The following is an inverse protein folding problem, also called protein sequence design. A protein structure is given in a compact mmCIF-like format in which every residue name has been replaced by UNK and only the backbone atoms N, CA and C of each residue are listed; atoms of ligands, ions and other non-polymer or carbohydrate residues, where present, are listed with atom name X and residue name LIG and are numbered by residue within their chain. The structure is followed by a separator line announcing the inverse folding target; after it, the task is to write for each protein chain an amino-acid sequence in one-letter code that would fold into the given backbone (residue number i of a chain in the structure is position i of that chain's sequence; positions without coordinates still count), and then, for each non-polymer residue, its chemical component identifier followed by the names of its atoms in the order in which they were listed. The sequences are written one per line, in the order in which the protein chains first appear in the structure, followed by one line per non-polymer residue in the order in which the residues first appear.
data_IF_470509343889
#
_entry.id   IF_470509343889
#
_cell.length_a   1.000
_cell.length_b   1.000
_cell.length_c   1.000
_cell.angle_alpha   90.00
_cell.angle_beta   90.00
_cell.angle_gamma   90.00
#
_symmetry.space_group_name_H-M   'P 1'
#
loop_
_entity.id
_entity.type
_entity.pdbx_description
1 polymer ?
#
# COMPACT_ATOMS: atom_id res chain seq x y z
N UNK A 1 5.50 9.21 -11.82
CA UNK A 1 5.63 8.56 -10.78
C UNK A 1 4.86 7.41 -11.10
N UNK A 2 5.58 6.02 -10.82
CA UNK A 2 4.76 4.77 -11.26
C UNK A 2 4.48 4.33 -9.81
N UNK A 3 2.83 3.61 -10.10
CA UNK A 3 1.98 3.31 -8.93
C UNK A 3 2.93 2.07 -8.15
N UNK A 4 2.45 1.72 -6.96
CA UNK A 4 2.71 -0.05 -6.85
C UNK A 4 1.96 -0.78 -7.51
N UNK A 5 0.97 -0.49 -8.11
CA UNK A 5 -0.16 -1.21 -9.03
C UNK A 5 0.72 -1.54 -10.29
N UNK A 6 1.40 -0.37 -11.29
CA UNK A 6 2.29 -0.18 -12.42
C UNK A 6 3.70 -1.21 -11.79
N UNK A 7 4.12 -0.66 -10.98
CA UNK A 7 5.26 -1.70 -10.90
C UNK A 7 4.99 -3.37 -10.66
N UNK A 8 3.98 -3.76 -10.00
CA UNK A 8 3.55 -5.15 -9.99
C UNK A 8 2.93 -5.38 -11.74
N UNK A 9 2.44 -5.23 -12.13
CA UNK A 9 2.07 -5.66 -13.38
C UNK A 9 3.21 -5.36 -14.18
N UNK A 10 4.01 -4.52 -14.44
CA UNK A 10 5.59 -4.61 -15.10
C UNK A 10 6.42 -6.48 -14.22
N UNK A 11 6.04 -6.29 -13.09
CA UNK A 11 6.84 -7.49 -12.93
C UNK A 11 6.28 -8.86 -13.08
N UNK A 12 5.04 -8.54 -13.24
CA UNK A 12 4.25 -9.66 -13.75
C UNK A 12 4.25 -9.56 -15.40
N UNK A 13 4.78 -8.97 -16.20
CA UNK A 13 4.98 -9.02 -17.22
C UNK A 13 6.62 -9.55 -17.73
N UNK A 14 7.57 -9.36 -16.39
CA UNK A 14 8.63 -9.40 -16.88
C UNK A 14 9.05 -10.47 -16.34
N UNK A 15 7.87 -11.15 -15.27
CA UNK A 15 8.50 -12.66 -15.13
C UNK A 15 7.54 -13.23 -15.69
N UNK A 16 6.59 -13.05 -16.98
CA UNK A 16 5.57 -14.02 -17.21
C UNK A 16 6.16 -14.80 -18.41
N UNK A 17 6.63 -16.34 -18.78
CA UNK A 17 7.32 -16.62 -19.47
C UNK A 17 6.71 -16.63 -20.66
N UNK A 18 6.03 -15.79 -21.06
CA UNK A 18 5.35 -15.71 -23.04
C UNK A 18 6.64 -14.33 -23.28
N UNK A 19 6.72 -13.92 -22.22
CA UNK A 19 7.58 -12.43 -22.35
C UNK A 19 9.05 -12.32 -22.92
N UNK A 20 9.69 -13.74 -23.18
CA UNK A 20 10.86 -14.23 -23.47
C UNK A 20 10.16 -14.75 -24.73
N UNK A 21 9.80 -14.92 -25.44
CA UNK A 21 9.22 -15.69 -26.68
C UNK A 21 8.82 -14.06 -27.89
N UNK A 22 8.59 -14.69 -29.21
CA UNK A 22 8.28 -13.23 -30.03
C UNK A 22 6.58 -13.93 -30.47
N UNK A 23 5.66 -13.42 -29.37
CA UNK A 23 4.79 -13.63 -29.29
C UNK A 23 3.63 -13.24 -30.83
N UNK A 24 4.32 -12.32 -31.90
CA UNK A 24 3.91 -12.05 -33.30
C UNK A 24 4.27 -13.28 -34.08
N UNK A 25 5.17 -14.21 -33.94
CA UNK A 25 4.88 -15.51 -34.54
C UNK A 25 4.03 -16.26 -34.82
N UNK A 26 4.01 -16.89 -35.83
CA UNK A 26 2.82 -18.48 -36.21
C UNK A 26 2.44 -19.13 -34.90
N UNK A 27 1.66 -19.70 -34.77
CA UNK A 27 1.37 -20.57 -33.60
C UNK A 27 2.50 -21.89 -33.76
N UNK A 28 2.63 -22.43 -35.23
CA UNK A 28 3.36 -23.33 -35.25
C UNK A 28 5.15 -23.19 -35.26
N UNK A 29 5.35 -22.27 -35.48
CA UNK A 29 6.48 -21.10 -35.25
C UNK A 29 6.65 -21.70 -33.83
N UNK A 30 5.98 -20.78 -33.00
CA UNK A 30 6.57 -20.89 -31.74
C UNK A 30 6.31 -22.62 -30.86
N UNK A 31 5.32 -23.15 -31.44
CA UNK A 31 5.71 -24.91 -31.21
C UNK A 31 6.67 -25.41 -31.19
N UNK A 32 7.12 -25.01 -32.72
CA UNK A 32 8.69 -25.70 -33.38
C UNK A 32 9.84 -24.95 -32.43
N UNK A 33 10.23 -23.73 -32.16
CA UNK A 33 10.61 -23.03 -30.72
C UNK A 33 10.62 -23.95 -29.60
N UNK A 34 9.45 -24.10 -28.93
CA UNK A 34 9.68 -24.88 -27.61
C UNK A 34 10.25 -26.25 -27.40
N UNK A 35 9.50 -27.09 -28.73
CA UNK A 35 10.31 -28.65 -29.14
C UNK A 35 11.91 -28.81 -28.91
N UNK A 36 12.42 -27.26 -29.69
CA UNK A 36 13.97 -27.18 -29.61
C UNK A 36 14.10 -26.67 -28.17
N UNK A 37 13.59 -25.93 -27.24
CA UNK A 37 13.71 -25.72 -26.05
C UNK A 37 13.88 -26.91 -25.17
N UNK A 38 12.86 -27.95 -25.55
CA UNK A 38 12.48 -29.42 -24.41
C UNK A 38 13.46 -30.01 -24.86
N UNK A 39 14.11 -30.08 -25.91
CA UNK A 39 15.06 -31.00 -26.31
C UNK A 39 16.35 -30.76 -25.85
N UNK A 40 16.86 -29.32 -25.71
CA UNK A 40 17.89 -28.98 -25.05
C UNK A 40 17.51 -29.74 -23.53
N UNK A 41 16.40 -29.11 -22.96
CA UNK A 41 16.34 -29.48 -21.53
C UNK A 41 17.00 -30.79 -21.15
N UNK A 42 16.00 -31.78 -22.09
CA UNK A 42 16.31 -33.12 -22.00
C UNK A 42 17.78 -33.12 -22.12
N UNK A 43 18.71 -32.68 -22.93
CA UNK A 43 19.82 -33.15 -23.18
C UNK A 43 20.54 -32.61 -22.19
N UNK A 44 20.46 -31.61 -21.56
CA UNK A 44 21.12 -31.34 -20.11
C UNK A 44 21.03 -32.06 -18.71
N UNK A 45 19.59 -32.40 -18.88
CA UNK A 45 19.30 -33.97 -17.87
C UNK A 45 19.97 -34.92 -18.25
N UNK A 46 20.79 -35.34 -19.42
CA UNK A 46 22.06 -36.00 -19.64
C UNK A 46 20.79 -37.51 -20.20
N UNK A 47 20.23 -37.28 -21.30
CA UNK A 47 19.21 -38.40 -21.86
C UNK A 47 20.29 -37.99 -23.26
N UNK A 48 20.26 -39.32 -23.79
CA UNK A 48 20.82 -39.80 -25.64
C UNK A 48 20.08 -39.08 -26.32
N UNK A 49 20.15 -38.65 -27.79
CA UNK A 49 19.21 -38.68 -28.99
C UNK A 49 18.68 -39.56 -29.16
N UNK A 50 18.53 -40.73 -28.48
CA UNK A 50 17.84 -42.00 -29.34
C UNK A 50 16.75 -41.89 -28.19
N UNK A 51 16.80 -41.78 -26.57
CA UNK A 51 16.06 -41.58 -25.94
C UNK A 51 15.19 -40.61 -26.01
N UNK A 52 15.37 -39.42 -26.38
CA UNK A 52 14.78 -37.90 -26.89
C UNK A 52 14.15 -38.28 -27.56
N UNK A 53 14.47 -39.03 -28.89
CA UNK A 53 13.80 -39.33 -30.37
C UNK A 53 12.66 -40.43 -29.57
N UNK A 54 12.23 -41.59 -29.07
CA UNK A 54 11.14 -42.00 -28.28
C UNK A 54 10.44 -41.65 -27.46
N UNK A 55 10.66 -40.10 -27.02
CA UNK A 55 9.49 -39.20 -26.40
C UNK A 55 8.67 -38.19 -27.71
N UNK A 56 9.44 -38.30 -28.66
CA UNK A 56 8.90 -36.96 -30.22
C UNK A 56 7.24 -36.81 -29.62
N UNK A 57 6.32 -37.81 -29.39
CA UNK A 57 4.90 -37.33 -29.27
C UNK A 57 4.68 -36.81 -28.01
N UNK A 58 5.42 -36.91 -26.71
CA UNK A 58 5.07 -36.53 -25.59
C UNK A 58 5.70 -35.06 -25.45
N UNK A 59 6.60 -34.67 -26.04
CA UNK A 59 8.05 -33.37 -26.40
C UNK A 59 6.67 -32.16 -27.50
N UNK A 60 6.34 -33.24 -28.60
CA UNK A 60 5.56 -32.30 -28.98
C UNK A 60 4.10 -32.13 -28.28
N UNK A 61 3.90 -32.77 -27.34
CA UNK A 61 2.14 -32.68 -26.85
C UNK A 61 2.54 -31.22 -25.95
N UNK A 62 3.81 -31.54 -25.00
CA UNK A 62 4.33 -30.65 -23.95
C UNK A 62 4.60 -29.34 -24.72
N UNK A 63 5.28 -29.45 -25.75
CA UNK A 63 5.19 -28.31 -26.54
C UNK A 63 4.53 -27.07 -27.02
N UNK A 64 3.46 -27.57 -27.41
CA UNK A 64 1.54 -27.06 -27.46
C UNK A 64 0.96 -26.76 -26.53
N UNK A 65 1.21 -27.36 -25.20
CA UNK A 65 0.76 -27.29 -23.85
C UNK A 65 1.56 -25.59 -23.51
N UNK A 66 2.76 -26.11 -23.58
CA UNK A 66 3.46 -24.38 -23.41
C UNK A 66 3.29 -23.05 -24.09
N UNK A 67 3.01 -23.56 -25.33
CA UNK A 67 2.29 -22.71 -26.31
C UNK A 67 1.02 -21.95 -25.97
N UNK A 68 0.74 -22.98 -25.20
CA UNK A 68 -1.20 -22.48 -25.15
C UNK A 68 -1.81 -21.75 -23.82
N UNK A 69 -0.71 -22.43 -22.45
CA UNK A 69 -0.32 -21.42 -21.88
C UNK A 69 0.27 -20.12 -21.54
N UNK A 70 1.21 -19.73 -22.54
CA UNK A 70 1.68 -18.86 -23.22
C UNK A 70 0.70 -17.84 -23.49
N UNK A 71 0.05 -18.16 -24.22
CA UNK A 71 -1.16 -17.36 -25.01
C UNK A 71 -1.80 -17.03 -23.52
N UNK A 72 -2.34 -18.05 -22.90
CA UNK A 72 -3.24 -17.44 -21.77
C UNK A 72 -2.63 -16.34 -20.42
N UNK A 73 -1.38 -16.44 -20.69
CA UNK A 73 -0.65 -15.83 -19.81
C UNK A 73 -0.61 -14.12 -20.57
N UNK A 74 -0.26 -14.06 -21.60
CA UNK A 74 -0.59 -12.89 -22.42
C UNK A 74 -1.94 -12.10 -22.71
N UNK A 75 -3.01 -13.17 -22.70
CA UNK A 75 -4.27 -12.50 -22.64
C UNK A 75 -5.01 -12.38 -21.77
N UNK A 76 -4.25 -12.78 -20.43
CA UNK A 76 -4.72 -12.59 -18.75
C UNK A 76 -3.54 -10.86 -18.48
N UNK A 77 -2.19 -10.86 -19.15
CA UNK A 77 -1.76 -9.48 -18.82
C UNK A 77 -2.60 -8.45 -19.48
N UNK A 78 -3.13 -8.57 -20.47
CA UNK A 78 -3.64 -7.43 -21.58
C UNK A 78 -4.98 -7.28 -21.33
N UNK A 79 -5.39 -8.64 -20.53
CA UNK A 79 -7.05 -8.00 -19.69
C UNK A 79 -7.17 -7.06 -18.32
N UNK A 80 -5.79 -7.41 -17.81
CA UNK A 80 -5.03 -6.74 -16.93
C UNK A 80 -4.82 -5.47 -17.19
N UNK A 81 -4.03 -5.10 -17.53
CA UNK A 81 -3.55 -3.93 -18.03
C UNK A 81 -4.80 -2.71 -18.95
N UNK A 82 -6.16 -3.40 -19.41
CA UNK A 82 -7.36 -2.61 -19.61
C UNK A 82 -8.00 -2.17 -18.73
N UNK A 83 -7.69 -2.88 -17.25
CA UNK A 83 -8.80 -2.76 -16.28
C UNK A 83 -8.07 -1.76 -15.73
N UNK A 84 -6.70 -1.71 -15.49
CA UNK A 84 -6.05 -1.09 -14.82
C UNK A 84 -6.30 0.37 -15.73
N UNK A 85 -6.17 0.33 -17.04
CA UNK A 85 -6.22 1.64 -17.66
C UNK A 85 -7.92 2.16 -17.77
N UNK A 86 -8.60 1.53 -17.53
CA UNK A 86 -9.91 1.90 -17.07
C UNK A 86 -10.13 2.61 -16.11
N UNK A 87 -9.67 2.21 -14.85
CA UNK A 87 -9.57 2.51 -13.31
C UNK A 87 -8.90 4.30 -13.59
N UNK A 88 -7.81 4.22 -13.63
CA UNK A 88 -7.06 5.35 -14.23
C UNK A 88 -7.71 6.67 -14.77
N UNK A 89 -8.59 6.15 -16.16
CA UNK A 89 -9.56 7.08 -16.86
C UNK A 89 -10.60 7.38 -16.31
N UNK A 90 -11.39 6.65 -15.18
CA UNK A 90 -12.67 6.70 -14.45
C UNK A 90 -12.52 7.86 -13.03
N UNK A 91 -10.70 7.48 -12.43
CA UNK A 91 -10.18 8.25 -11.10
C UNK A 91 -11.10 7.79 -10.50
N UNK A 92 -11.50 6.21 -10.57
CA UNK A 92 -12.05 5.47 -9.27
C UNK A 92 -11.30 4.37 -9.00
N UNK A 93 -11.27 3.72 -7.69
CA UNK A 93 -10.11 2.68 -7.30
C UNK A 93 -10.20 1.50 -8.21
N UNK A 94 -9.40 0.67 -8.76
CA UNK A 94 -9.54 -0.20 -9.34
C UNK A 94 -10.60 -1.71 -8.35
N UNK A 95 -11.26 -2.10 -8.86
CA UNK A 95 -12.00 -3.23 -8.42
C UNK A 95 -11.12 -4.39 -8.31
N UNK A 96 -10.76 -4.62 -7.39
CA UNK A 96 -9.98 -5.57 -6.37
C UNK A 96 -10.48 -6.86 -6.46
N UNK A 97 -11.66 -7.08 -6.71
CA UNK A 97 -12.69 -8.32 -6.68
C UNK A 97 -12.47 -9.18 -8.18
N UNK A 98 -12.57 -8.35 -8.99
CA UNK A 98 -12.64 -8.39 -10.90
C UNK A 98 -11.19 -8.98 -11.21
N UNK A 99 -10.28 -8.21 -10.99
CA UNK A 99 -8.72 -8.74 -10.66
C UNK A 99 -8.54 -9.96 -10.01
N UNK A 100 -9.10 -10.27 -8.70
CA UNK A 100 -8.81 -10.88 -8.18
C UNK A 100 -9.40 -12.31 -8.57
N UNK A 101 -10.67 -12.17 -9.51
CA UNK A 101 -11.40 -13.59 -10.08
C UNK A 101 -10.62 -14.19 -11.40
N UNK A 102 -10.06 -12.98 -12.17
CA UNK A 102 -9.13 -13.36 -13.41
C UNK A 102 -8.10 -13.97 -12.91
N UNK A 103 -7.17 -13.41 -12.11
CA UNK A 103 -5.98 -13.88 -11.22
C UNK A 103 -6.12 -15.31 -11.55
N UNK A 104 -7.01 -15.59 -10.07
CA UNK A 104 -7.62 -16.96 -9.38
C UNK A 104 -7.69 -17.64 -10.24
N UNK A 105 -8.42 -17.41 -11.20
CA UNK A 105 -8.97 -18.53 -12.45
C UNK A 105 -7.68 -19.05 -13.55
N UNK A 106 -7.26 -17.81 -13.57
CA UNK A 106 -6.20 -18.45 -14.69
C UNK A 106 -4.76 -19.01 -13.40
N UNK A 107 -4.42 -18.92 -12.30
CA UNK A 107 -3.83 -19.84 -11.25
C UNK A 107 -4.63 -21.17 -11.40
N UNK A 108 -5.90 -21.26 -11.06
CA UNK A 108 -6.66 -22.72 -11.06
C UNK A 108 -6.43 -23.51 -12.18
N UNK A 109 -5.83 -22.87 -13.24
CA UNK A 109 -6.10 -23.05 -14.64
C UNK A 109 -4.82 -24.03 -14.94
N UNK A 110 -3.96 -23.07 -14.29
CA UNK A 110 -2.10 -23.31 -14.47
C UNK A 110 -1.94 -24.46 -13.83
N UNK A 111 -1.45 -25.48 -14.80
CA UNK A 111 -0.59 -27.14 -14.40
C UNK A 111 0.41 -27.07 -13.02
N UNK A 112 0.12 -27.67 -12.08
CA UNK A 112 0.80 -28.09 -10.61
C UNK A 112 2.69 -27.79 -10.42
N UNK A 113 3.04 -28.03 -11.75
CA UNK A 113 4.35 -28.48 -11.83
C UNK A 113 5.08 -26.61 -11.94
N UNK A 114 4.54 -25.77 -12.86
CA UNK A 114 4.94 -24.58 -12.70
C UNK A 114 4.49 -23.22 -11.59
N UNK A 115 4.05 -23.70 -10.77
CA UNK A 115 3.59 -22.59 -9.64
C UNK A 115 4.74 -22.24 -8.93
N UNK A 116 6.19 -22.50 -9.09
CA UNK A 116 7.15 -21.64 -8.16
C UNK A 116 7.66 -21.22 -8.92
N UNK A 117 6.86 -19.67 -9.88
CA UNK A 117 7.03 -19.37 -10.76
C UNK A 117 7.25 -17.69 -10.23
N UNK A 118 8.55 -16.79 -10.19
CA UNK A 118 8.23 -15.08 -9.68
C UNK A 118 6.82 -14.54 -10.30
N UNK A 119 6.00 -14.94 -11.34
CA UNK A 119 5.34 -14.83 -12.25
C UNK A 119 3.57 -14.98 -11.47
N UNK A 120 3.51 -15.98 -10.61
CA UNK A 120 2.26 -16.45 -9.81
C UNK A 120 2.07 -15.44 -8.75
N UNK A 121 3.58 -14.98 -7.96
CA UNK A 121 3.91 -14.92 -6.72
C UNK A 121 3.54 -13.24 -6.57
N UNK A 122 4.08 -12.29 -7.86
CA UNK A 122 3.46 -11.30 -8.77
C UNK A 122 2.15 -10.48 -8.94
N UNK A 123 1.43 -11.77 -9.40
CA UNK A 123 -0.18 -12.24 -9.66
C UNK A 123 -0.58 -12.11 -8.43
N UNK A 124 -0.40 -13.12 -7.69
CA UNK A 124 -0.97 -12.75 -6.18
C UNK A 124 -0.65 -11.40 -5.11
N UNK A 125 0.26 -10.99 -5.24
CA UNK A 125 0.15 -9.44 -5.52
C UNK A 125 -0.60 -8.23 -5.82
N UNK A 126 -0.44 -8.68 -7.00
CA UNK A 126 -1.60 -7.71 -7.86
C UNK A 126 -2.98 -7.88 -7.06
N UNK A 127 -3.17 -9.24 -7.07
CA UNK A 127 -4.61 -9.59 -6.55
C UNK A 127 -5.33 -9.48 -5.57
N UNK A 128 -4.50 -9.48 -4.24
CA UNK A 128 -4.39 -9.92 -3.07
C UNK A 128 -4.63 -11.26 -2.71
N UNK A 129 -4.44 -12.44 -3.17
CA UNK A 129 -4.79 -13.99 -3.11
C UNK A 129 -3.78 -13.94 -1.60
N UNK A 130 -4.16 -14.03 -0.93
CA UNK A 130 -3.49 -14.35 0.54
C UNK A 130 -3.73 -16.09 0.85
N UNK A 131 -4.41 -16.34 -0.09
CA UNK A 131 -4.01 -18.19 -0.04
C UNK A 131 -3.28 -18.71 -0.51
N UNK A 132 -2.34 -17.96 -1.82
CA UNK A 132 -1.43 -18.51 -2.43
C UNK A 132 -0.35 -17.55 -1.69
N UNK A 133 -0.05 -16.52 -1.00
CA UNK A 133 0.57 -15.37 -0.61
C UNK A 133 1.20 -16.38 0.95
N UNK A 134 0.61 -17.73 1.29
CA UNK A 134 0.86 -18.03 2.58
C UNK A 134 1.20 -19.38 1.94
N UNK A 135 1.60 -19.69 0.90
CA UNK A 135 1.83 -21.45 0.53
C UNK A 135 3.42 -21.36 -0.14
N UNK A 136 3.75 -22.85 0.51
CA UNK A 136 5.42 -22.23 -0.05
C UNK A 136 5.80 -21.74 -1.55
N UNK A 137 5.14 -22.15 -2.59
CA UNK A 137 5.10 -21.52 -3.57
C UNK A 137 5.42 -20.33 -3.95
N UNK A 138 4.88 -19.21 -2.88
CA UNK A 138 4.88 -17.68 -3.25
C UNK A 138 6.49 -17.61 -2.34
N UNK A 139 7.21 -16.86 -3.65
CA UNK A 139 8.13 -15.92 -3.40
C UNK A 139 8.04 -14.35 -2.68
N UNK A 140 9.00 -13.86 -2.05
CA UNK A 140 8.66 -12.76 -1.51
C UNK A 140 8.71 -11.43 -2.40
N UNK A 141 7.54 -10.19 -1.89
CA UNK A 141 8.14 -9.26 -2.97
C UNK A 141 10.14 -9.22 -3.20
N UNK A 142 10.77 -8.71 -2.10
CA UNK A 142 11.75 -8.35 -2.28
C UNK A 142 12.66 -9.14 -2.73
N UNK A 143 12.69 -10.71 -3.26
CA UNK A 143 13.60 -11.26 -4.22
C UNK A 143 13.09 -11.37 -5.58
N UNK A 144 12.07 -11.00 -5.64
CA UNK A 144 11.39 -10.89 -6.72
C UNK A 144 11.40 -9.27 -7.33
N UNK A 145 11.95 -8.39 -6.73
CA UNK A 145 12.14 -6.70 -7.15
C UNK A 145 13.99 -6.88 -7.12
N UNK A 146 14.87 -7.68 -6.46
CA UNK A 146 16.61 -8.29 -6.52
C UNK A 146 15.92 -8.41 -8.09
N UNK A 147 15.72 -9.47 -8.63
CA UNK A 147 15.67 -10.23 -9.53
C UNK A 147 15.57 -8.86 -10.53
N UNK A 148 14.26 -8.30 -10.41
CA UNK A 148 13.50 -7.72 -11.75
C UNK A 148 14.61 -6.68 -11.94
N UNK A 149 14.79 -5.90 -10.94
CA UNK A 149 16.21 -4.79 -11.05
C UNK A 149 17.41 -4.83 -11.49
N UNK A 150 17.82 -6.20 -11.22
CA UNK A 150 19.29 -6.48 -11.84
C UNK A 150 19.17 -6.94 -13.33
N UNK A 151 17.87 -7.28 -13.72
CA UNK A 151 17.35 -7.79 -15.41
C UNK A 151 17.43 -5.98 -15.61
N UNK A 152 16.83 -5.12 -14.85
CA UNK A 152 16.57 -4.34 -15.78
C UNK A 152 18.05 -3.09 -16.03
N UNK A 153 18.47 -3.16 -14.84
CA UNK A 153 19.48 -2.40 -14.45
C UNK A 153 20.90 -3.03 -14.36
N UNK A 154 21.02 -4.10 -15.12
CA UNK A 154 22.37 -4.83 -14.25
C UNK A 154 23.06 -4.96 -12.77
N UNK A 155 23.96 -5.85 -12.65
CA UNK A 155 24.11 -6.01 -10.90
C UNK A 155 24.77 -4.31 -10.20
N UNK A 156 25.56 -3.86 -11.06
CA UNK A 156 26.43 -2.70 -10.56
C UNK A 156 25.47 -1.35 -10.45
N UNK A 157 24.40 -1.63 -11.71
CA UNK A 157 23.65 -0.70 -11.52
C UNK A 157 22.46 -0.18 -10.21
N UNK A 158 21.93 -1.93 -10.27
CA UNK A 158 21.16 -2.23 -8.84
C UNK A 158 21.67 -1.88 -7.71
N UNK A 159 23.32 -2.28 -7.31
CA UNK A 159 24.25 -2.46 -5.71
C UNK A 159 24.01 -0.14 -5.60
N UNK A 160 23.98 0.62 -6.61
CA UNK A 160 24.34 1.48 -6.41
C UNK A 160 23.10 2.24 -5.96
N UNK A 161 21.37 1.73 -7.06
CA UNK A 161 20.48 2.44 -6.90
C UNK A 161 20.08 2.04 -5.10
N UNK A 162 20.67 0.67 -4.89
CA UNK A 162 19.76 -0.38 -3.55
C UNK A 162 20.95 0.55 -2.46
N UNK A 163 21.93 1.03 -2.32
CA UNK A 163 22.71 2.10 -1.72
C UNK A 163 22.02 3.37 -1.31
N UNK A 164 21.88 4.16 -2.69
CA UNK A 164 21.11 5.36 -2.22
C UNK A 164 19.77 5.54 -1.56
N UNK A 165 19.08 4.38 -2.09
CA UNK A 165 17.84 4.14 -1.49
C UNK A 165 17.87 3.77 -0.22
N UNK A 166 18.69 2.73 0.10
CA UNK A 166 19.09 2.78 1.46
C UNK A 166 19.57 3.87 2.54
N UNK A 167 20.58 4.88 2.02
CA UNK A 167 20.94 5.78 2.84
C UNK A 167 20.03 7.25 2.73
N UNK A 168 18.86 7.13 1.86
CA UNK A 168 17.65 7.71 2.48
C UNK A 168 16.53 7.42 3.15
N UNK A 169 16.66 5.83 3.71
CA UNK A 169 16.01 5.13 4.31
C UNK A 169 16.77 5.33 6.04
N UNK A 170 18.04 5.44 6.03
CA UNK A 170 18.74 5.20 7.21
C UNK A 170 18.50 7.47 7.39
N UNK A 171 18.59 8.41 6.48
CA UNK A 171 18.20 9.67 6.91
C UNK A 171 16.62 9.85 7.08
N UNK A 172 15.88 9.45 7.05
CA UNK A 172 14.59 9.15 7.28
C UNK A 172 14.48 9.11 9.33
N UNK A 173 14.91 7.40 9.53
CA UNK A 173 15.14 7.40 10.53
C UNK A 173 15.88 8.20 11.81
N UNK A 174 17.00 8.66 11.14
CA UNK A 174 17.42 10.13 11.28
C UNK A 174 16.38 11.07 11.83
N UNK A 175 15.58 11.34 11.01
CA UNK A 175 14.98 12.22 11.49
C UNK A 175 13.30 12.05 12.13
N UNK A 176 13.61 10.95 12.09
CA UNK A 176 12.98 10.46 13.29
C UNK A 176 13.19 10.36 14.25
N UNK A 177 14.29 10.14 14.48
CA UNK A 177 15.23 10.51 15.77
C UNK A 177 15.05 11.84 16.49
N UNK A 178 15.39 12.68 15.45
CA UNK A 178 15.34 14.00 15.99
C UNK A 178 13.83 14.84 16.39
N UNK A 179 13.02 13.94 15.37
CA UNK A 179 11.33 14.50 15.83
C UNK A 179 10.98 14.11 17.24
N UNK A 180 11.66 12.88 17.59
CA UNK A 180 10.89 12.36 18.98
C UNK A 180 11.44 13.55 20.11
N UNK A 181 12.94 14.59 19.66
CA UNK A 181 13.08 15.35 20.65
C UNK A 181 12.54 16.22 20.41
N UNK A 182 11.21 16.77 20.02
CA UNK A 182 10.95 17.91 19.99
C UNK A 182 9.77 18.10 20.86
N UNK A 183 9.74 18.92 21.73
CA UNK A 183 9.04 19.05 22.79
C UNK A 183 7.35 19.69 22.75
N UNK A 184 7.75 20.71 21.61
CA UNK A 184 6.24 21.09 21.05
C UNK A 184 5.13 20.30 20.32
N UNK A 185 4.52 19.70 20.58
CA UNK A 185 3.25 18.76 20.10
C UNK A 185 2.84 18.95 19.09
N UNK A 186 2.77 20.55 18.32
CA UNK A 186 2.14 21.05 17.07
C UNK A 186 3.03 20.89 16.31
N UNK A 187 4.18 20.96 16.94
CA UNK A 187 5.60 20.97 15.59
C UNK A 187 5.96 19.16 15.79
N UNK A 188 5.93 18.69 16.84
CA UNK A 188 5.71 17.10 16.81
C UNK A 188 4.68 16.56 15.45
N UNK A 189 3.79 17.04 15.56
CA UNK A 189 3.09 16.30 14.69
C UNK A 189 3.16 16.54 13.40
N UNK A 190 3.74 17.73 13.08
CA UNK A 190 3.89 18.15 11.33
C UNK A 190 4.94 17.75 10.78
N UNK A 191 6.11 17.31 12.11
CA UNK A 191 6.97 16.50 11.21
C UNK A 191 7.18 15.38 11.08
N UNK A 192 6.12 14.75 12.02
CA UNK A 192 5.67 13.23 11.72
C UNK A 192 5.37 12.85 10.52
N UNK A 193 4.19 14.16 10.45
CA UNK A 193 3.49 13.99 8.97
C UNK A 193 4.26 14.04 7.51
N UNK A 194 5.38 14.80 7.78
CA UNK A 194 6.22 15.16 6.74
C UNK A 194 7.40 13.94 6.43
N UNK A 195 7.42 13.46 7.44
CA UNK A 195 8.53 12.50 7.33
C UNK A 195 7.55 10.98 6.92
N UNK A 196 6.06 11.21 7.22
CA UNK A 196 5.34 10.46 6.62
C UNK A 196 5.19 10.23 5.19
N UNK A 197 5.56 11.36 4.73
CA UNK A 197 4.99 11.95 3.60
C UNK A 197 6.21 11.34 2.39
N UNK A 198 7.80 11.95 3.10
CA UNK A 198 9.10 11.30 2.42
C UNK A 198 8.80 9.90 2.78
N UNK A 199 8.41 8.92 3.45
CA UNK A 199 8.44 7.39 3.79
C UNK A 199 7.31 7.03 2.50
N UNK A 200 6.69 8.16 2.19
CA UNK A 200 5.39 7.33 0.66
C UNK A 200 6.70 8.01 -0.29
N UNK A 201 7.04 9.38 -0.26
CA UNK A 201 8.03 8.87 -1.96
C UNK A 201 9.19 8.21 -1.66
N UNK A 202 9.44 7.52 -0.74
CA UNK A 202 10.51 6.01 -0.80
C UNK A 202 9.96 4.85 -0.76
N UNK A 203 8.57 5.07 -0.42
CA UNK A 203 7.58 3.39 -1.10
C UNK A 203 7.27 3.79 -2.14
N UNK A 204 7.47 4.64 -3.52
CA UNK A 204 7.12 4.84 -4.53
C UNK A 204 8.71 4.25 -5.25
N UNK A 205 9.87 4.58 -5.12
CA UNK A 205 10.99 3.96 -5.48
C UNK A 205 11.18 2.70 -4.54
N UNK A 206 10.83 2.09 -3.67
CA UNK A 206 10.93 1.07 -3.29
C UNK A 206 9.37 -0.05 -2.99
N UNK A 207 8.91 -0.35 -3.87
CA UNK A 207 7.59 -0.66 -3.81
C UNK A 207 7.27 -1.87 -3.22
N UNK A 208 8.80 -2.64 -3.12
CA UNK A 208 8.94 -3.79 -2.90
C UNK A 208 8.44 -3.68 -1.24
N UNK A 209 9.10 -3.08 -0.62
CA UNK A 209 9.20 -2.30 0.77
C UNK A 209 7.77 -2.52 1.41
N UNK A 210 7.10 -3.71 1.80
CA UNK A 210 5.63 -3.62 1.89
C UNK A 210 5.54 -2.41 3.25
N UNK A 211 6.35 -2.29 4.28
CA UNK A 211 6.20 -1.49 5.46
C UNK A 211 5.92 0.01 5.14
N UNK A 212 6.58 0.33 4.38
CA UNK A 212 6.51 1.38 3.79
C UNK A 212 4.96 1.95 2.89
N UNK A 213 4.15 0.90 2.40
CA UNK A 213 3.33 1.23 1.37
C UNK A 213 1.99 1.48 2.10
N UNK A 214 1.76 1.89 3.82
CA UNK A 214 0.89 1.91 3.99
C UNK A 214 1.20 3.57 4.55
N UNK A 215 2.29 4.44 4.05
CA UNK A 215 2.75 6.01 3.52
C UNK A 215 2.09 6.54 2.48
N UNK A 216 1.64 5.20 1.43
CA UNK A 216 0.63 6.17 0.32
C UNK A 216 -0.27 6.30 0.03
N UNK A 217 -1.46 5.53 1.41
CA UNK A 217 -2.73 5.63 1.29
C UNK A 217 -3.16 6.69 2.63
N UNK A 218 -4.04 7.91 2.33
CA UNK A 218 -4.28 8.98 3.03
C UNK A 218 -5.35 8.15 4.09
N UNK A 219 -4.91 8.67 5.32
CA UNK A 219 -6.37 8.39 6.69
C UNK A 219 -6.80 9.33 6.60
N UNK A 220 -7.87 10.01 6.02
CA UNK A 220 -9.23 10.91 6.31
C UNK A 220 -9.46 11.21 7.84
N UNK A 221 -9.18 10.26 8.50
CA UNK A 221 -9.68 10.27 9.61
C UNK A 221 -9.26 11.30 10.73
N UNK A 222 -8.30 12.02 10.14
CA UNK A 222 -7.12 13.20 10.70
C UNK A 222 -6.99 14.34 9.82
N UNK A 223 -7.83 14.08 8.76
CA UNK A 223 -8.06 15.29 7.53
C UNK A 223 -8.56 16.31 8.19
N UNK A 224 -8.33 17.25 8.63
CA UNK A 224 -9.65 18.46 8.94
C UNK A 224 -9.54 19.95 8.11
N UNK A 225 -10.63 20.02 7.47
CA UNK A 225 -10.85 20.84 6.99
C UNK A 225 -10.56 22.82 7.35
N UNK A 226 -10.51 22.69 8.15
CA UNK A 226 -9.69 23.66 9.62
C UNK A 226 -9.14 23.83 9.90
N UNK A 227 -8.07 24.68 9.24
CA UNK A 227 -6.74 24.64 9.92
C UNK A 227 -6.59 25.99 10.92
N UNK A 228 -5.28 25.61 12.18
CA UNK A 228 -5.23 26.33 13.59
C UNK A 228 -5.16 27.28 13.34
N UNK A 229 -4.90 27.88 12.34
CA UNK A 229 -5.40 29.79 12.42
C UNK A 229 -7.03 29.89 12.48
N UNK A 230 -8.03 29.29 11.44
CA UNK A 230 -8.81 29.20 11.79
C UNK A 230 -10.10 29.01 12.95
N UNK A 231 -9.47 27.97 13.17
CA UNK A 231 -9.74 27.46 15.26
C UNK A 231 -9.62 28.74 15.82
N UNK A 232 -8.02 29.27 15.99
CA UNK A 232 -7.77 30.45 16.74
C UNK A 232 -8.97 31.52 16.41
N UNK A 233 -9.53 31.98 15.48
CA UNK A 233 -10.28 33.32 15.28
C UNK A 233 -11.79 32.83 15.10
N UNK A 234 -12.48 31.78 15.87
CA UNK A 234 -13.65 31.60 15.76
C UNK A 234 -14.37 32.15 16.60
N UNK A 235 -15.58 32.81 16.49
CA UNK A 235 -16.41 33.70 17.35
C UNK A 235 -16.39 32.92 18.66
N UNK A 236 -16.93 33.86 19.41
CA UNK A 236 -16.73 33.38 20.64
C UNK A 236 -17.89 31.88 21.10
N UNK A 237 -18.94 32.29 20.08
CA UNK A 237 -20.29 31.07 20.29
C UNK A 237 -19.48 29.69 19.54
N UNK A 238 -18.39 30.02 18.71
CA UNK A 238 -17.99 28.81 17.91
C UNK A 238 -16.49 28.18 19.24
N UNK A 239 -15.72 29.09 19.57
CA UNK A 239 -14.65 28.78 20.37
C UNK A 239 -15.07 27.94 21.60
N UNK A 240 -16.25 28.69 22.18
CA UNK A 240 -17.15 27.63 23.20
C UNK A 240 -17.28 25.73 22.97
N UNK A 241 -18.04 26.12 21.52
CA UNK A 241 -17.81 24.97 21.26
C UNK A 241 -16.59 23.59 20.91
N UNK A 242 -15.59 24.27 20.38
CA UNK A 242 -14.27 23.91 20.26
C UNK A 242 -13.95 23.92 21.66
N UNK A 243 -13.69 24.21 22.23
CA UNK A 243 -12.95 24.01 23.83
C UNK A 243 -14.00 23.19 24.50
N UNK A 244 -14.62 22.92 24.08
CA UNK A 244 -15.54 21.82 25.04
C UNK A 244 -15.24 20.33 24.37
N UNK A 245 -15.17 20.34 22.88
CA UNK A 245 -14.92 19.30 22.95
C UNK A 245 -12.87 18.99 22.75
N UNK A 246 -12.35 20.12 22.79
CA UNK A 246 -10.96 19.68 23.09
C UNK A 246 -10.71 19.27 24.23
N UNK A 247 -11.63 20.01 25.79
CA UNK A 247 -11.34 19.29 26.77
C UNK A 247 -12.26 18.09 27.36
N UNK A 248 -12.81 17.48 26.47
CA UNK A 248 -13.36 16.11 26.63
C UNK A 248 -12.21 15.48 26.02
N UNK A 249 -11.69 15.44 25.22
CA UNK A 249 -10.76 14.46 24.72
C UNK A 249 -9.27 14.91 25.06
N UNK A 250 -8.83 16.06 25.75
CA UNK A 250 -7.76 15.83 26.30
C UNK A 250 -8.08 15.23 27.78
N UNK A 251 -9.52 15.00 28.71
CA UNK A 251 -9.88 14.81 29.40
C UNK A 251 -9.78 13.30 29.76
N UNK A 252 -9.93 12.61 28.60
CA UNK A 252 -10.44 11.11 28.07
C UNK A 252 -8.88 10.95 27.45
N UNK A 253 -7.85 11.29 27.26
CA UNK A 253 -6.62 11.03 27.09
C UNK A 253 -6.13 10.82 28.09
N UNK A 254 -5.83 11.76 28.99
CA UNK A 254 -5.14 11.93 30.41
C UNK A 254 -5.96 10.46 31.32
N UNK A 255 -7.22 10.25 31.01
CA UNK A 255 -7.77 9.30 31.97
C UNK A 255 -6.87 7.51 31.76
N UNK A 256 -6.86 7.98 30.07
CA UNK A 256 -5.66 6.46 29.74
C UNK A 256 -4.54 6.51 30.24
N UNK A 257 -3.74 7.47 31.01
CA UNK A 257 -2.16 8.29 31.00
C UNK A 257 -1.50 8.33 29.95
N UNK A 258 -2.29 9.24 28.54
CA UNK A 258 -1.13 9.81 27.35
C UNK A 258 -1.77 11.35 27.98
N UNK A 259 -0.65 11.84 27.51
CA UNK A 259 -0.68 13.19 26.86
C UNK A 259 -1.77 13.71 26.33
N UNK A 260 -2.47 14.52 26.44
CA UNK A 260 -4.03 14.69 25.75
C UNK A 260 -3.30 15.89 25.16
N UNK A 261 -2.95 16.46 25.41
CA UNK A 261 -2.32 17.59 24.53
C UNK A 261 -1.94 17.17 23.47
N UNK A 262 -0.48 16.37 23.45
CA UNK A 262 0.39 15.66 22.78
C UNK A 262 -0.92 15.17 21.35
N UNK A 263 -1.58 14.32 22.11
CA UNK A 263 -2.85 13.62 21.64
C UNK A 263 -3.66 14.28 20.84
N UNK A 264 -4.17 15.07 21.20
CA UNK A 264 -4.86 16.29 20.14
C UNK A 264 -4.06 16.97 18.98
N UNK A 265 -2.77 17.51 19.36
CA UNK A 265 -2.02 18.14 18.33
C UNK A 265 -1.91 17.40 17.10
N UNK A 266 -1.74 16.08 17.08
CA UNK A 266 -2.22 15.32 15.56
C UNK A 266 -3.14 15.97 14.88
N UNK A 267 -4.33 16.15 15.46
CA UNK A 267 -5.43 16.59 14.60
C UNK A 267 -5.40 17.88 13.87
N UNK A 268 -4.43 18.60 13.95
CA UNK A 268 -4.55 19.74 13.50
C UNK A 268 -3.74 20.09 12.67
N UNK A 269 -3.98 21.12 11.52
CA UNK A 269 -2.78 22.10 10.58
C UNK A 269 -2.57 20.43 9.23
N UNK A 270 -3.59 19.56 9.11
CA UNK A 270 -2.50 18.42 8.10
C UNK A 270 -3.76 18.20 7.03
N UNK A 271 -3.84 18.54 5.66
CA UNK A 271 -4.40 18.58 4.76
C UNK A 271 -4.50 17.29 4.33
N UNK A 272 -3.28 16.19 4.66
CA UNK A 272 -3.39 14.84 4.38
C UNK A 272 -2.80 14.35 5.05
N UNK A 273 -2.77 13.28 5.99
CA UNK A 273 -1.90 12.44 6.69
C UNK A 273 -2.30 10.66 6.45
N UNK A 274 -1.12 10.18 6.69
CA UNK A 274 -0.94 8.48 6.00
C UNK A 274 -1.93 7.95 6.59
N UNK A 275 -1.85 6.39 6.27
CA UNK A 275 -2.34 5.46 7.24
C UNK A 275 -1.04 4.71 8.16
N UNK A 276 0.18 5.21 7.32
CA UNK A 276 1.42 4.38 7.76
C UNK A 276 1.63 5.57 9.22
N UNK A 277 1.08 6.59 8.83
CA UNK A 277 1.50 7.12 10.16
C UNK A 277 0.99 7.69 11.29
N UNK A 278 -0.25 7.68 11.09
CA UNK A 278 -1.67 6.64 12.07
C UNK A 278 -1.57 5.85 12.83
N UNK A 279 -1.09 5.07 12.18
CA UNK A 279 -0.96 3.84 12.44
C UNK A 279 0.49 3.45 13.96
N UNK A 280 1.97 4.18 13.26
CA UNK A 280 3.03 5.13 14.17
C UNK A 280 2.31 6.04 15.70
N UNK A 281 1.32 6.69 15.60
CA UNK A 281 1.00 7.52 16.61
C UNK A 281 -0.17 6.59 17.80
N UNK A 282 -1.07 5.35 16.62
CA UNK A 282 -1.76 4.63 17.26
C UNK A 282 -1.05 3.94 18.56
N UNK A 283 0.16 3.17 17.89
CA UNK A 283 1.08 1.54 18.18
C UNK A 283 1.45 2.56 19.39
N UNK A 284 2.34 3.58 19.65
CA UNK A 284 2.80 4.42 20.64
C UNK A 284 1.49 5.10 21.55
N UNK A 285 0.91 5.26 21.28
CA UNK A 285 -0.69 5.71 22.21
C UNK A 285 -0.99 4.23 23.19
N UNK A 286 -0.83 3.32 22.80
CA UNK A 286 -1.32 1.97 22.91
C UNK A 286 -0.48 1.28 24.03
N UNK A 287 1.33 1.59 23.28
CA UNK A 287 2.14 1.50 24.44
C UNK A 287 2.25 2.00 25.40
N UNK A 288 1.81 3.38 25.34
CA UNK A 288 1.85 4.15 26.60
C UNK A 288 0.57 4.01 27.41
N UNK A 289 -0.46 3.85 26.71
CA UNK A 289 -2.02 3.27 28.02
C UNK A 289 -1.75 2.05 28.54
N UNK A 290 -1.14 1.09 27.64
CA UNK A 290 -0.60 -0.63 28.58
C UNK A 290 0.25 -0.20 29.43
N UNK A 291 1.17 0.80 29.63
CA UNK A 291 2.13 0.79 30.43
C UNK A 291 1.51 1.44 31.51
N UNK A 292 0.48 2.35 31.70
CA UNK A 292 -0.15 3.08 32.50
C UNK A 292 -1.14 2.08 33.31
N UNK A 293 -2.17 1.12 32.51
CA UNK A 293 -2.76 0.33 33.22
C UNK A 293 -2.36 -0.97 33.78
N UNK A 294 -0.70 -1.44 33.34
CA UNK A 294 -0.19 -2.51 34.05
C UNK A 294 0.23 -1.55 35.57
N UNK A 295 0.69 -0.37 35.09
CA UNK A 295 0.64 0.31 36.73
C UNK A 295 -0.09 0.51 37.74
N UNK A 296 -1.38 0.33 37.05
CA UNK A 296 -2.37 0.23 37.76
C UNK A 296 -3.00 -0.97 38.25
N UNK A 297 -2.42 -1.89 38.14
CA UNK A 297 -2.91 -3.79 38.57
C UNK A 297 -3.89 -3.95 37.65
N UNK A 298 -4.40 -3.37 36.11
CA UNK A 298 -5.34 -4.27 35.08
C UNK A 298 -4.43 -5.07 34.60
N UNK A 299 -5.53 -6.28 35.13
CA UNK A 299 -4.68 -7.67 33.42
C UNK A 299 -5.09 -7.48 32.28
N UNK A 300 -4.31 -8.05 31.49
CA UNK A 300 -4.71 -7.83 29.47
C UNK A 300 -4.50 -6.11 29.81
N UNK A 301 -3.44 -5.32 29.88
CA UNK A 301 -3.46 -4.40 30.09
C UNK A 301 -3.02 -3.83 28.40
N UNK A 302 -2.44 -4.33 27.52
CA UNK A 302 -1.88 -4.06 26.29
C UNK A 302 -3.34 -4.34 25.20
N UNK A 303 -4.11 -5.52 25.47
CA UNK A 303 -5.32 -5.59 24.85
C UNK A 303 -6.61 -4.79 25.12
N UNK A 304 -6.49 -3.76 26.85
CA UNK A 304 -7.04 -3.52 26.95
C UNK A 304 -7.09 -1.72 26.22
N UNK A 305 -5.76 -1.66 26.48
CA UNK A 305 -4.86 -0.58 26.01
C UNK A 305 -5.59 -0.16 24.15
N UNK A 306 -5.04 -1.78 23.76
CA UNK A 306 -5.68 -1.11 22.31
C UNK A 306 -7.05 -1.22 21.78
N UNK A 307 -8.12 -1.55 22.72
CA UNK A 307 -9.70 -1.45 22.63
C UNK A 307 -9.75 0.41 22.71
N UNK A 308 -9.15 0.94 24.61
CA UNK A 308 -9.72 1.93 24.73
C UNK A 308 -9.10 2.98 23.44
N UNK A 309 -7.92 2.97 23.01
CA UNK A 309 -6.98 4.21 22.48
C UNK A 309 -7.50 3.83 21.65
N UNK A 310 -8.38 2.75 20.52
CA UNK A 310 -8.58 2.84 18.89
C UNK A 310 -10.21 3.28 19.14
N UNK A 311 -10.91 3.34 20.35
CA UNK A 311 -11.98 3.96 20.64
C UNK A 311 -11.88 5.39 20.88
N UNK A 312 -10.79 6.10 21.25
CA UNK A 312 -10.80 7.37 21.72
C UNK A 312 -10.26 7.60 20.60
N UNK A 313 -9.15 7.17 19.43
CA UNK A 313 -8.79 8.12 18.00
C UNK A 313 -10.16 8.07 17.10
N UNK A 314 -10.70 7.42 17.40
CA UNK A 314 -12.14 7.28 16.22
C UNK A 314 -13.17 8.04 17.07
N UNK A 315 -13.26 8.93 17.99
CA UNK A 315 -14.16 9.29 18.80
C UNK A 315 -13.54 10.95 18.70
N UNK A 316 -12.89 10.66 18.59
CA UNK A 316 -11.81 12.01 19.03
C UNK A 316 -12.16 12.61 17.19
N UNK A 317 -11.50 11.98 16.47
CA UNK A 317 -11.91 12.03 14.71
C UNK A 317 -13.26 12.34 14.47
N UNK A 318 -14.48 11.81 14.63
CA UNK A 318 -15.59 11.92 14.56
C UNK A 318 -15.91 13.35 15.78
N UNK A 319 -16.04 13.84 16.42
CA UNK A 319 -15.98 14.97 17.53
C UNK A 319 -15.99 15.99 16.61
N UNK A 320 -14.53 15.90 16.07
CA UNK A 320 -13.89 17.51 15.92
C UNK A 320 -14.47 17.39 14.64
N UNK A 321 -14.90 16.52 13.18
CA UNK A 321 -15.35 16.56 12.33
C UNK A 321 -16.66 16.91 12.61
N UNK A 322 -17.45 16.49 13.54
CA UNK A 322 -18.49 17.26 13.57
C UNK A 322 -18.59 18.57 13.91
N UNK A 323 -17.75 19.06 14.80
CA UNK A 323 -17.72 20.73 15.38
C UNK A 323 -16.86 21.62 14.07
N UNK A 324 -16.22 21.02 13.63
CA UNK A 324 -15.82 21.53 12.04
C UNK A 324 -16.60 21.59 10.98
N UNK A 325 -17.61 20.75 10.61
CA UNK A 325 -18.34 21.21 10.31
C UNK A 325 -20.18 22.28 10.53
N UNK A 326 -20.15 21.82 11.92
CA UNK A 326 -21.52 22.84 12.13
C UNK A 326 -20.64 23.97 12.02
N UNK A 327 -19.21 24.71 12.30
CA UNK A 327 -18.93 25.87 12.25
C UNK A 327 -19.11 26.35 10.61
N UNK A 328 -18.27 25.25 9.71
CA UNK A 328 -18.36 26.03 8.56
C UNK A 328 -20.08 25.96 8.02
N UNK A 329 -21.37 25.43 8.74
CA UNK A 329 -22.20 25.48 8.14
C UNK A 329 -22.60 26.60 8.36
N UNK A 330 -22.45 27.20 9.73
CA UNK A 330 -23.24 28.54 10.47
C UNK A 330 -22.15 29.25 9.97
N UNK A 331 -21.18 29.79 9.47
CA UNK A 331 -20.56 30.76 8.19
C UNK A 331 -21.45 30.62 7.55
N UNK A 332 -21.29 29.33 6.38
CA UNK A 332 -22.32 29.48 5.31
C UNK A 332 -23.29 29.98 5.13
N UNK A 333 -24.25 30.01 6.38
CA UNK A 333 -25.45 30.38 6.77
C UNK A 333 -25.74 31.49 7.20
N UNK A 334 -24.64 32.89 7.77
CA UNK A 334 -24.45 33.95 7.92
C UNK A 334 -23.89 34.97 6.80
N UNK A 335 -23.28 34.19 5.44
CA UNK A 335 -23.20 34.74 4.11
C UNK A 335 -24.43 34.66 3.11
N UNK A 336 -24.94 33.95 3.22
CA UNK A 336 -26.42 33.75 2.74
C UNK A 336 -27.44 34.56 3.25
N UNK A 337 -27.67 34.75 4.44
CA UNK A 337 -28.60 35.62 5.01
C UNK A 337 -28.33 37.07 4.57
N UNK A 338 -27.08 37.19 4.61
CA UNK A 338 -26.23 39.03 3.90
C UNK A 338 -26.78 38.95 2.45
N UNK A 339 -26.76 38.01 1.69
CA UNK A 339 -27.04 38.25 0.25
C UNK A 339 -28.20 38.76 0.24
N UNK A 340 -29.17 38.01 0.57
CA UNK A 340 -30.98 37.99 0.40
C UNK A 340 -30.72 39.33 1.40
N UNK A 341 -30.39 40.07 1.99
CA UNK A 341 -30.85 41.53 2.80
C UNK A 341 -30.59 42.72 1.07
N UNK A 342 -29.18 42.32 0.86
CA UNK A 342 -29.32 42.85 -0.53
C UNK A 342 -30.18 43.03 -1.75
N UNK A 343 -31.16 42.71 -1.87
CA UNK A 343 -32.03 42.62 -2.87
C UNK A 343 -32.97 42.94 -2.49
N UNK A 344 -33.75 43.71 -1.50
CA UNK A 344 -35.01 43.72 -1.16
C UNK A 344 -35.27 45.54 -1.80
N UNK A 345 -36.11 45.64 -3.10
CA UNK A 345 -36.79 47.02 -3.13
C UNK A 345 -37.75 47.76 -2.56
#
# INVERSE_FOLDING_TARGET
MVSRTDYLLNEVEHFAPYSQFDQSASREDRVSEQIDIIMKEQQAMGYDRAAIASKSFDIEDQANRRVDEHTAQQDLVEELKIELEAAERSGEPVDLNDMQALVSQHMNDAQEYDLYHPYYSSLADLSGDKGFQDSDDYQSPGDRYVQYMQSALGQAGFENYEQQTKDIVNSIENMEALAREVEDPHLRAALDVQIGELKGDVAELRPCDTDLQAYTVADDSYTTSMNAAELDNLDPTEAEKWLAVRDDIVATANSFGLDGNKFLARYNDHDSVSVGTTATWRDADISTAAAHFDSQGVPDSYERAEAVVGELHQVSSSKIAAVVQEIVHTREQATHVHEDDGHSL
#
